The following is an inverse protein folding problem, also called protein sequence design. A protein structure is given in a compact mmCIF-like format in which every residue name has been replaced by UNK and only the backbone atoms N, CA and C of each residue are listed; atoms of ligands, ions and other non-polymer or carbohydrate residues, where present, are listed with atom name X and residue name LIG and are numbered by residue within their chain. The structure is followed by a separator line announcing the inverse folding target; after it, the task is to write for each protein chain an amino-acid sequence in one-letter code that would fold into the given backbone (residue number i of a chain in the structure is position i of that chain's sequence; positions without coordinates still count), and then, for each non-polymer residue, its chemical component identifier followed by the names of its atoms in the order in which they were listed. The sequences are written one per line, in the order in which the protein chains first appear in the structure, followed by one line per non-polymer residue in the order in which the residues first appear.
data_IF_619167101656
#
_entry.id   IF_619167101656
#
_cell.length_a   1.000
_cell.length_b   1.000
_cell.length_c   1.000
_cell.angle_alpha   90.00
_cell.angle_beta   90.00
_cell.angle_gamma   90.00
#
_symmetry.space_group_name_H-M   'P 1'
#
loop_
_entity.id
_entity.type
_entity.pdbx_description
1 polymer ?
#
# COMPACT_ATOMS: atom_id res chain seq x y z
N UNK A 1 -17.31 1.39 15.58
CA UNK A 1 -17.20 -0.11 15.66
C UNK A 1 -17.28 -1.02 17.09
N UNK A 2 -17.98 -0.06 17.92
CA UNK A 2 -18.42 -0.68 18.93
C UNK A 2 -19.77 -1.53 19.00
N UNK A 3 -20.59 -1.78 17.86
CA UNK A 3 -21.38 -2.60 17.65
C UNK A 3 -21.45 -3.88 17.21
N UNK A 4 -19.55 -3.94 16.40
CA UNK A 4 -19.50 -4.89 16.18
C UNK A 4 -19.12 -6.45 17.01
N UNK A 5 -18.37 -5.73 18.36
CA UNK A 5 -17.98 -6.76 18.93
C UNK A 5 -19.19 -7.00 20.15
N UNK A 6 -20.12 -6.40 20.40
CA UNK A 6 -21.27 -6.88 21.07
C UNK A 6 -22.37 -7.96 20.17
N UNK A 7 -22.58 -7.36 18.97
CA UNK A 7 -23.58 -8.40 17.99
C UNK A 7 -22.25 -9.41 17.28
N UNK A 8 -21.79 -9.50 16.89
CA UNK A 8 -21.07 -10.06 15.85
C UNK A 8 -19.44 -10.81 16.59
N UNK A 9 -18.80 -10.56 17.77
CA UNK A 9 -18.15 -11.26 18.93
C UNK A 9 -16.58 -10.87 17.75
N UNK A 10 -16.78 -9.64 16.91
CA UNK A 10 -15.08 -9.01 16.59
C UNK A 10 -14.36 -8.80 17.74
N UNK A 11 -12.99 -9.28 17.93
CA UNK A 11 -11.72 -9.25 18.74
C UNK A 11 -11.01 -7.77 18.29
N UNK A 12 -10.80 -7.93 16.52
CA UNK A 12 -9.73 -6.43 15.90
C UNK A 12 -10.49 -6.01 14.58
N UNK A 13 -10.22 -5.12 15.00
CA UNK A 13 -10.95 -4.57 13.14
C UNK A 13 -9.43 -3.40 12.93
N UNK A 14 -9.45 -4.14 11.33
CA UNK A 14 -8.62 -3.33 10.52
C UNK A 14 -8.68 -2.41 9.85
N UNK A 15 -7.98 -1.51 10.42
CA UNK A 15 -8.25 -0.13 9.85
C UNK A 15 -8.20 0.57 8.34
N UNK A 16 -8.96 1.36 7.61
CA UNK A 16 -8.65 1.11 6.10
C UNK A 16 -7.64 2.73 6.18
N UNK A 17 -6.81 2.46 4.98
CA UNK A 17 -5.87 3.48 4.65
C UNK A 17 -5.88 4.77 4.35
N UNK A 18 -7.31 5.42 4.77
CA UNK A 18 -7.74 6.66 4.33
C UNK A 18 -7.80 7.80 5.72
N UNK A 19 -7.71 7.11 7.07
CA UNK A 19 -7.72 7.63 8.56
C UNK A 19 -6.28 8.36 8.16
N UNK A 20 -6.37 9.38 9.15
CA UNK A 20 -5.22 10.41 9.36
C UNK A 20 -4.76 9.82 11.05
N UNK A 21 -3.33 10.07 11.38
CA UNK A 21 -3.02 9.52 12.68
C UNK A 21 -3.96 9.62 13.76
N UNK A 22 -4.20 11.24 13.75
CA UNK A 22 -5.12 11.50 15.01
C UNK A 22 -6.62 10.80 14.95
N UNK A 23 -7.00 10.51 13.62
CA UNK A 23 -8.60 9.88 13.55
C UNK A 23 -8.08 8.29 14.22
N UNK A 24 -7.01 7.55 13.63
CA UNK A 24 -6.92 6.11 14.22
C UNK A 24 -6.37 6.52 15.98
N UNK A 25 -5.79 7.46 16.25
CA UNK A 25 -5.76 7.46 17.85
C UNK A 25 -7.54 7.72 18.65
N UNK A 26 -8.12 8.82 17.75
CA UNK A 26 -9.11 9.29 18.37
C UNK A 26 -9.94 7.55 18.44
N UNK A 27 -10.03 7.31 17.11
CA UNK A 27 -10.87 5.95 17.40
C UNK A 27 -10.37 4.51 18.23
N UNK A 28 -8.77 4.39 18.10
CA UNK A 28 -8.38 3.64 19.32
C UNK A 28 -8.87 3.58 20.77
N UNK A 29 -8.61 5.23 21.37
CA UNK A 29 -8.93 5.83 22.51
C UNK A 29 -10.70 5.09 23.05
N UNK A 30 -11.64 5.35 21.78
CA UNK A 30 -12.48 4.59 21.97
C UNK A 30 -13.68 3.91 21.86
N UNK A 31 -12.77 2.56 21.77
CA UNK A 31 -13.12 1.49 21.34
C UNK A 31 -12.39 0.22 22.59
N UNK A 32 -12.75 -0.90 22.72
CA UNK A 32 -12.24 -2.34 23.22
C UNK A 32 -11.60 -3.16 22.63
N UNK A 33 -12.10 -2.77 21.38
CA UNK A 33 -12.03 -3.88 20.12
C UNK A 33 -10.50 -3.30 19.71
N UNK A 34 -9.82 -4.62 19.87
CA UNK A 34 -8.42 -4.13 19.23
C UNK A 34 -7.52 -3.70 17.63
N UNK A 35 -7.17 -2.57 17.46
CA UNK A 35 -6.72 -2.13 16.60
C UNK A 35 -5.32 -2.04 15.59
N UNK A 36 -6.17 -2.95 14.43
CA UNK A 36 -4.85 -3.15 13.36
C UNK A 36 -4.44 -2.42 11.82
N UNK A 37 -3.76 -1.71 11.69
CA UNK A 37 -3.63 -0.31 10.77
C UNK A 37 -2.04 -1.30 9.90
N UNK A 38 -1.97 -0.34 8.53
CA UNK A 38 -1.47 -0.50 7.66
C UNK A 38 -0.22 -0.16 8.01
N UNK A 39 0.88 -0.79 7.79
CA UNK A 39 2.68 -0.34 7.63
C UNK A 39 3.12 0.03 6.79
N UNK A 40 2.94 -1.29 5.57
CA UNK A 40 3.78 -1.17 4.68
C UNK A 40 3.17 -1.94 3.45
N UNK A 41 3.51 -1.38 2.47
CA UNK A 41 3.28 -2.01 0.80
C UNK A 41 2.27 -0.90 -0.19
N UNK A 42 1.94 -1.67 -1.22
CA UNK A 42 1.72 -0.81 -2.13
C UNK A 42 0.32 -0.14 -1.69
N UNK A 43 -0.48 0.90 -1.81
CA UNK A 43 -1.52 1.68 -2.04
C UNK A 43 -2.17 1.20 -3.09
N UNK A 44 -3.86 1.22 -2.72
CA UNK A 44 -4.83 0.43 -3.22
C UNK A 44 -6.00 1.69 -3.53
N UNK A 45 -6.58 2.38 -4.78
CA UNK A 45 -7.59 3.00 -5.16
C UNK A 45 -8.97 2.67 -5.48
N UNK A 46 -10.02 2.56 -4.26
CA UNK A 46 -10.99 1.63 -4.00
C UNK A 46 -12.20 2.53 -3.40
N UNK A 47 -13.56 2.03 -3.42
CA UNK A 47 -14.36 2.55 -2.66
C UNK A 47 -15.01 1.55 -2.06
N UNK A 48 -15.19 1.63 -1.19
CA UNK A 48 -15.77 0.36 -0.01
C UNK A 48 -14.82 -0.94 0.07
N UNK A 49 -13.80 -0.86 -0.57
CA UNK A 49 -12.92 -2.16 -0.67
C UNK A 49 -12.87 -2.54 -1.87
N UNK A 50 -14.04 -1.77 -3.07
CA UNK A 50 -13.74 -2.58 -4.13
C UNK A 50 -13.58 -1.40 -5.39
N UNK A 51 -12.49 -2.44 -6.14
CA UNK A 51 -12.04 -1.62 -7.09
C UNK A 51 -12.65 -1.75 -8.27
N UNK A 52 -13.19 -0.14 -8.81
CA UNK A 52 -14.00 -0.45 -10.28
C UNK A 52 -13.33 -0.28 -11.77
N UNK A 53 -11.96 -0.08 -11.27
CA UNK A 53 -11.19 -0.03 -12.88
C UNK A 53 -10.48 -1.40 -12.85
N UNK A 54 -10.39 -2.52 -12.40
CA UNK A 54 -9.79 -3.69 -12.77
C UNK A 54 -11.07 -4.12 -13.24
N UNK A 55 -12.43 -3.89 -13.05
CA UNK A 55 -13.81 -4.47 -13.16
C UNK A 55 -13.87 -4.02 -14.43
N UNK A 56 -13.61 -3.23 -14.76
CA UNK A 56 -14.06 -1.94 -15.99
C UNK A 56 -13.20 -2.68 -17.24
N UNK A 57 -11.45 -2.19 -17.26
CA UNK A 57 -11.07 -2.77 -17.70
C UNK A 57 -10.55 -4.30 -18.40
N UNK A 58 -11.01 -5.39 -17.47
CA UNK A 58 -10.61 -6.39 -17.81
C UNK A 58 -11.65 -7.50 -17.50
N UNK A 59 -12.62 -6.73 -16.91
CA UNK A 59 -14.08 -8.21 -16.45
C UNK A 59 -14.21 -8.45 -15.38
N UNK A 60 -12.73 -8.18 -14.70
CA UNK A 60 -12.54 -9.03 -13.45
C UNK A 60 -12.55 -8.68 -12.01
N UNK A 61 -12.82 -8.51 -10.59
CA UNK A 61 -12.92 -8.06 -9.49
C UNK A 61 -11.61 -8.45 -8.86
N UNK A 62 -10.26 -7.62 -8.57
CA UNK A 62 -9.73 -8.10 -7.28
C UNK A 62 -10.03 -8.44 -6.05
N UNK A 63 -11.40 -8.35 -6.24
CA UNK A 63 -11.98 -8.83 -4.61
C UNK A 63 -11.95 -10.15 -4.72
N UNK A 64 -12.47 -10.48 -5.72
CA UNK A 64 -12.67 -11.69 -6.04
C UNK A 64 -12.05 -12.96 -6.75
N UNK A 65 -10.95 -12.45 -7.66
CA UNK A 65 -10.13 -12.93 -8.29
C UNK A 65 -8.77 -12.66 -7.86
N UNK A 66 -8.80 -12.00 -6.55
CA UNK A 66 -7.47 -11.62 -6.31
C UNK A 66 -6.46 -10.69 -6.76
N UNK A 67 -6.77 -10.46 -8.25
CA UNK A 67 -5.59 -9.52 -8.94
C UNK A 67 -5.90 -8.53 -9.36
N UNK A 68 -5.40 -7.72 -9.26
CA UNK A 68 -5.57 -6.01 -10.22
C UNK A 68 -5.62 -6.00 -11.98
N UNK A 69 -4.78 -7.12 -11.98
CA UNK A 69 -4.13 -7.16 -13.81
C UNK A 69 -4.14 -8.60 -14.25
N UNK A 70 -5.67 -9.36 -14.42
CA UNK A 70 -4.86 -10.83 -14.70
C UNK A 70 -3.68 -11.17 -15.57
N UNK A 71 -3.03 -12.02 -15.90
CA UNK A 71 -1.89 -12.04 -16.63
C UNK A 71 -2.12 -12.49 -18.27
N UNK A 72 -3.72 -13.26 -18.43
CA UNK A 72 -4.25 -13.34 -19.43
C UNK A 72 -4.70 -11.78 -20.46
N UNK A 73 -4.29 -10.75 -19.10
CA UNK A 73 -5.25 -9.04 -19.93
C UNK A 73 -3.76 -8.56 -20.21
N UNK A 74 -2.83 -8.91 -19.74
CA UNK A 74 -1.34 -8.09 -20.20
C UNK A 74 -1.05 -7.95 -20.95
N UNK A 75 -0.14 -7.12 -21.51
CA UNK A 75 0.19 -7.43 -23.09
C UNK A 75 1.43 -6.32 -22.64
N UNK A 76 2.52 -6.62 -23.24
CA UNK A 76 4.15 -6.12 -23.25
C UNK A 76 4.74 -5.96 -24.92
N UNK A 77 4.45 -4.43 -25.06
CA UNK A 77 4.99 -4.23 -26.83
C UNK A 77 5.64 -3.50 -26.53
N UNK A 78 7.10 -3.69 -27.47
CA UNK A 78 7.83 -3.18 -27.81
C UNK A 78 7.45 -1.88 -29.05
N UNK A 79 7.64 -0.55 -29.07
CA UNK A 79 7.16 0.39 -30.06
C UNK A 79 8.40 1.01 -30.36
N UNK A 80 8.25 2.21 -31.50
CA UNK A 80 9.16 3.18 -31.58
C UNK A 80 9.17 4.02 -30.49
N UNK A 81 8.66 4.31 -29.74
CA UNK A 81 8.37 5.38 -28.74
C UNK A 81 8.68 4.51 -27.42
N UNK A 82 8.88 3.35 -27.68
CA UNK A 82 9.32 2.79 -26.45
C UNK A 82 8.43 1.66 -25.62
N UNK A 83 8.91 0.77 -24.51
CA UNK A 83 8.15 0.08 -24.28
C UNK A 83 6.96 0.23 -23.83
N UNK A 84 5.85 -0.61 -24.66
CA UNK A 84 4.72 -0.30 -23.85
C UNK A 84 3.90 -1.12 -23.26
N UNK A 85 3.36 -0.86 -21.63
CA UNK A 85 2.41 -2.05 -20.78
C UNK A 85 0.64 -1.89 -21.49
N UNK A 86 0.20 -2.60 -21.75
CA UNK A 86 -1.29 -2.52 -21.63
C UNK A 86 -2.05 -3.85 -20.67
N UNK A 87 -3.35 -2.99 -20.88
CA UNK A 87 -4.09 -3.82 -19.80
C UNK A 87 -5.29 -4.04 -21.02
N UNK A 88 -5.64 -5.21 -21.19
CA UNK A 88 -6.96 -5.83 -21.94
C UNK A 88 -7.06 -4.87 -23.04
N UNK A 89 -6.37 -4.23 -23.70
CA UNK A 89 -6.04 -3.24 -24.76
C UNK A 89 -5.63 -1.45 -24.66
N UNK A 90 -5.81 -1.57 -23.08
CA UNK A 90 -6.00 -0.23 -22.39
C UNK A 90 -3.95 0.10 -22.23
N UNK A 91 -4.03 1.07 -23.01
CA UNK A 91 -2.34 1.97 -22.74
C UNK A 91 -2.11 2.30 -21.17
N UNK A 92 -1.84 1.73 -20.50
CA UNK A 92 -1.52 1.84 -19.06
C UNK A 92 0.21 2.70 -18.97
N UNK A 93 1.20 2.29 -19.62
CA UNK A 93 2.31 3.06 -19.76
C UNK A 93 3.14 2.42 -20.90
N UNK A 94 3.53 3.82 -20.81
CA UNK A 94 5.12 3.70 -21.86
C UNK A 94 6.51 4.17 -21.13
N UNK A 95 7.53 2.83 -21.36
CA UNK A 95 8.87 3.07 -20.80
C UNK A 95 9.78 3.36 -21.22
N UNK A 96 10.88 4.45 -21.25
CA UNK A 96 12.19 4.11 -22.16
C UNK A 96 13.08 3.78 -22.04
N UNK A 97 13.99 3.69 -22.49
CA UNK A 97 14.95 2.81 -22.16
C UNK A 97 15.91 2.84 -21.07
N UNK A 98 16.14 1.87 -20.58
CA UNK A 98 16.47 1.68 -19.02
C UNK A 98 15.53 2.12 -18.10
N UNK A 99 14.15 2.39 -18.25
CA UNK A 99 13.59 2.61 -17.04
C UNK A 99 12.65 1.00 -16.50
N UNK A 100 12.49 1.24 -15.55
CA UNK A 100 11.89 -0.12 -14.99
C UNK A 100 10.38 -0.21 -14.94
N UNK A 101 9.98 -1.34 -15.95
CA UNK A 101 8.87 -1.54 -16.05
C UNK A 101 7.78 -1.85 -15.03
N UNK A 102 7.11 -1.19 -14.81
CA UNK A 102 6.00 -1.57 -13.55
C UNK A 102 5.01 -2.27 -14.19
N UNK A 103 4.20 -2.99 -12.68
CA UNK A 103 3.49 -4.04 -13.41
C UNK A 103 1.70 -3.54 -13.63
N UNK A 104 1.93 -3.55 -14.47
CA UNK A 104 0.45 -2.80 -15.72
C UNK A 104 -0.58 -2.74 -14.46
N UNK A 105 -1.00 -1.76 -13.89
CA UNK A 105 -2.20 -1.87 -12.44
C UNK A 105 -2.98 -0.26 -13.22
N UNK A 106 -4.21 -0.44 -13.85
CA UNK A 106 -4.97 0.89 -14.15
C UNK A 106 -5.02 2.05 -13.05
N UNK A 107 -4.86 2.42 -12.15
CA UNK A 107 -4.57 3.53 -11.15
C UNK A 107 -3.20 3.50 -11.23
N UNK A 108 -2.13 3.39 -11.50
CA UNK A 108 -0.81 3.40 -11.47
C UNK A 108 -0.41 3.65 -12.91
N UNK A 109 -1.06 3.55 -14.05
CA UNK A 109 -0.32 3.85 -15.15
C UNK A 109 -0.27 5.85 -15.39
N UNK A 110 0.43 6.03 -16.32
CA UNK A 110 0.36 7.28 -16.74
C UNK A 110 -0.36 7.47 -18.30
N UNK A 111 -1.59 8.90 -17.65
CA UNK A 111 -2.40 9.20 -18.69
C UNK A 111 -2.19 10.69 -19.08
N UNK A 112 -2.42 10.40 -20.60
CA UNK A 112 -2.63 12.48 -20.74
C UNK A 112 -3.87 12.73 -20.46
N UNK A 113 -3.65 13.58 -19.75
CA UNK A 113 -5.19 14.42 -19.08
C UNK A 113 -4.46 16.12 -19.42
N UNK A 114 -5.40 16.82 -20.14
CA UNK A 114 -5.21 18.23 -21.05
C UNK A 114 -3.62 18.20 -21.39
N UNK A 115 -3.25 17.53 -22.07
CA UNK A 115 -1.84 17.93 -22.79
C UNK A 115 -1.22 17.38 -22.17
N UNK A 116 -1.04 16.62 -20.57
CA UNK A 116 0.33 16.36 -19.83
C UNK A 116 -0.07 15.15 -19.33
N UNK A 117 1.08 14.52 -19.58
CA UNK A 117 1.03 12.97 -19.14
C UNK A 117 1.89 12.59 -17.92
N UNK A 118 0.82 11.89 -17.26
CA UNK A 118 1.84 11.76 -16.01
C UNK A 118 0.46 10.50 -15.01
N UNK A 119 1.14 10.60 -13.66
CA UNK A 119 0.02 9.68 -12.56
C UNK A 119 -1.43 10.38 -12.36
N UNK A 120 -1.96 9.94 -13.48
CA UNK A 120 -3.47 11.19 -13.12
C UNK A 120 -4.05 10.19 -11.99
N UNK A 121 -4.18 8.99 -12.03
CA UNK A 121 -5.17 8.88 -11.09
C UNK A 121 -3.81 8.38 -9.36
N UNK A 122 -2.74 7.50 -9.41
CA UNK A 122 -1.83 6.87 -8.48
C UNK A 122 -0.58 7.08 -8.63
N UNK A 123 0.35 7.71 -8.03
CA UNK A 123 1.73 7.41 -8.11
C UNK A 123 2.23 5.56 -7.40
N UNK A 124 2.92 5.19 -8.35
CA UNK A 124 3.28 3.99 -7.83
C UNK A 124 4.33 4.14 -6.48
N UNK A 125 3.63 4.11 -5.72
CA UNK A 125 4.34 4.64 -3.86
C UNK A 125 3.89 3.39 -3.41
N UNK A 126 4.92 2.98 -2.57
CA UNK A 126 4.18 1.92 -0.67
C UNK A 126 4.06 2.68 0.31
N UNK A 127 3.18 2.39 1.16
CA UNK A 127 3.12 2.84 2.78
C UNK A 127 4.28 2.28 3.43
N UNK A 128 4.92 3.30 4.01
CA UNK A 128 5.48 2.88 5.58
C UNK A 128 6.21 3.67 6.52
N UNK A 129 5.68 3.02 7.33
CA UNK A 129 5.04 3.85 8.68
C UNK A 129 5.83 3.46 9.49
N UNK A 130 7.20 2.65 9.16
CA UNK A 130 8.30 2.58 10.28
C UNK A 130 8.50 3.61 11.11
N UNK A 131 8.60 5.04 10.79
CA UNK A 131 9.00 5.86 11.45
C UNK A 131 7.56 6.58 12.55
N UNK A 132 6.71 6.03 12.52
CA UNK A 132 5.70 6.23 13.04
C UNK A 132 5.05 5.11 14.21
N UNK A 133 5.86 4.25 14.58
CA UNK A 133 5.46 2.82 15.05
C UNK A 133 5.83 3.25 16.81
N UNK A 134 6.62 4.15 16.96
CA UNK A 134 6.47 4.43 18.52
C UNK A 134 4.80 5.24 19.12
N UNK A 135 4.52 6.28 17.57
CA UNK A 135 2.93 6.86 17.87
C UNK A 135 1.87 5.66 17.56
N UNK A 136 1.90 4.67 17.04
CA UNK A 136 1.21 3.79 16.47
C UNK A 136 1.31 2.69 17.88
N UNK A 137 2.00 2.32 18.63
CA UNK A 137 2.43 1.53 19.93
C UNK A 137 1.84 2.40 21.40
N UNK A 138 1.86 3.94 21.39
CA UNK A 138 1.43 4.57 22.28
C UNK A 138 0.10 4.73 22.30
N UNK A 139 -0.58 5.13 20.93
CA UNK A 139 -1.92 4.83 20.51
C UNK A 139 -2.47 3.35 20.83
N UNK A 140 -2.27 2.26 21.44
CA UNK A 140 -2.45 1.24 21.73
C UNK A 140 -2.83 0.22 20.18
N UNK A 141 -2.19 0.20 19.49
CA UNK A 141 -2.74 -0.14 18.23
C UNK A 141 -1.91 -1.51 18.49
N UNK A 142 -2.33 -2.77 18.19
CA UNK A 142 -2.06 -3.82 18.47
C UNK A 142 -1.42 -4.59 17.52
N UNK A 143 -1.43 -4.69 16.52
CA UNK A 143 -0.90 -5.23 15.16
C UNK A 143 -0.73 -4.19 13.98
N UNK A 144 0.06 -4.42 12.79
CA UNK A 144 0.45 -4.17 11.74
C UNK A 144 0.78 -4.97 10.87
N UNK A 145 -0.27 -4.36 9.47
CA UNK A 145 -1.00 -5.17 8.48
C UNK A 145 0.66 -4.80 7.35
N UNK A 146 0.80 -5.75 6.51
CA UNK A 146 2.13 -5.82 5.73
C UNK A 146 1.02 -6.08 4.19
N UNK A 147 1.11 -5.70 3.37
CA UNK A 147 0.32 -5.57 2.03
C UNK A 147 1.52 -6.78 0.96
N UNK A 148 1.36 -8.13 1.11
CA UNK A 148 1.73 -9.18 0.49
C UNK A 148 1.33 -9.90 -0.62
N UNK A 149 0.10 -9.37 -0.84
CA UNK A 149 -0.59 -10.22 -2.03
C UNK A 149 0.16 -10.34 -3.43
N UNK A 150 0.20 -11.54 -4.06
CA UNK A 150 0.96 -12.08 -5.40
C UNK A 150 2.57 -11.42 -4.91
N UNK A 151 2.92 -11.01 -3.65
CA UNK A 151 4.11 -11.15 -3.30
C UNK A 151 5.21 -12.45 -3.25
N UNK A 152 6.31 -12.09 -3.85
CA UNK A 152 7.29 -13.60 -3.47
C UNK A 152 7.40 -13.94 -2.09
N UNK A 153 7.87 -15.11 -1.68
CA UNK A 153 8.39 -15.80 -0.24
C UNK A 153 9.26 -14.93 0.14
N UNK A 154 10.40 -14.49 -1.11
CA UNK A 154 11.66 -13.70 -0.79
C UNK A 154 11.25 -11.91 0.36
N UNK A 155 9.97 -11.23 -0.75
CA UNK A 155 9.61 -9.86 -0.18
C UNK A 155 9.00 -10.66 1.38
N UNK A 156 8.35 -11.41 1.37
CA UNK A 156 7.48 -11.81 2.81
C UNK A 156 8.72 -12.16 4.04
N UNK A 157 9.88 -12.46 3.31
CA UNK A 157 10.68 -13.02 4.64
C UNK A 157 11.64 -11.58 4.78
N UNK A 158 12.01 -10.88 3.86
CA UNK A 158 12.27 -9.38 3.78
C UNK A 158 11.78 -8.31 4.49
N UNK A 159 10.70 -8.24 4.15
CA UNK A 159 9.21 -6.97 4.75
C UNK A 159 9.38 -8.04 6.44
N UNK A 160 8.84 -9.06 6.51
CA UNK A 160 8.15 -9.01 8.24
C UNK A 160 9.70 -8.83 8.77
N UNK A 161 10.77 -9.22 8.42
CA UNK A 161 11.91 -9.56 9.30
C UNK A 161 12.37 -7.82 9.88
N UNK A 162 12.11 -6.72 9.02
CA UNK A 162 12.51 -5.58 9.10
C UNK A 162 11.52 -5.29 10.26
N UNK A 163 10.13 -5.69 9.37
CA UNK A 163 9.14 -5.11 10.79
C UNK A 163 9.07 -5.63 12.39
N UNK A 164 9.60 -6.93 12.28
CA UNK A 164 9.66 -7.65 13.33
C UNK A 164 11.16 -7.22 14.35
N UNK A 165 12.29 -7.01 13.63
CA UNK A 165 13.22 -6.01 14.55
C UNK A 165 13.11 -4.62 14.90
N UNK A 166 11.87 -3.94 14.02
CA UNK A 166 11.90 -2.71 14.13
C UNK A 166 10.61 -2.34 15.45
N UNK A 167 9.60 -3.09 15.39
CA UNK A 167 8.76 -3.05 16.59
C UNK A 167 9.47 -4.40 17.92
N UNK A 168 10.71 -4.95 17.55
CA UNK A 168 11.52 -5.43 19.07
C UNK A 168 12.56 -4.04 19.40
N UNK A 169 12.69 -3.47 18.74
CA UNK A 169 13.65 -2.29 19.12
C UNK A 169 12.37 -1.24 19.48
N UNK A 170 11.70 -0.71 19.38
CA UNK A 170 10.96 -0.07 19.53
C UNK A 170 10.49 -0.36 20.85
N UNK A 171 10.22 -1.66 21.28
CA UNK A 171 9.82 -2.37 22.54
C UNK A 171 10.97 -2.30 23.71
N UNK A 172 12.12 -2.28 23.12
CA UNK A 172 13.00 -2.19 24.00
C UNK A 172 13.84 -0.76 24.52
N UNK A 173 12.73 -0.11 24.02
CA UNK A 173 12.82 1.42 24.52
C UNK A 173 12.45 2.30 22.81
N UNK A 174 11.12 3.01 23.71
CA UNK A 174 9.79 3.60 22.73
C UNK A 174 10.84 5.10 22.23
N UNK A 175 11.54 5.53 23.42
CA UNK A 175 12.04 7.22 23.49
C UNK A 175 13.83 7.01 22.36
N UNK A 176 14.12 5.84 22.33
CA UNK A 176 15.47 5.52 22.03
C UNK A 176 15.19 5.02 20.33
N UNK A 177 14.09 4.48 20.30
CA UNK A 177 13.74 4.29 18.80
C UNK A 177 14.07 5.19 17.34
N UNK A 178 14.57 4.91 16.86
CA UNK A 178 14.94 5.63 15.33
C UNK A 178 15.42 4.19 14.34
N UNK A 179 14.58 4.88 12.64
CA UNK A 179 14.68 4.22 11.97
C UNK A 179 15.74 3.71 11.01
N UNK A 180 16.62 2.35 11.84
CA UNK A 180 17.53 2.01 11.07
C UNK A 180 18.00 2.33 9.20
N UNK A 181 18.87 3.15 9.26
CA UNK A 181 19.21 2.56 7.61
C UNK A 181 18.96 1.28 6.94
N UNK A 182 19.83 0.50 7.88
CA UNK A 182 19.47 -1.10 6.83
C UNK A 182 18.31 -1.27 6.40
N UNK A 183 17.03 -0.54 7.76
CA UNK A 183 15.98 -1.32 7.27
C UNK A 183 15.41 -0.59 6.06
N UNK A 184 15.78 1.10 5.91
CA UNK A 184 14.79 2.20 5.12
C UNK A 184 15.07 0.86 3.61
N UNK A 185 16.65 1.11 3.18
CA UNK A 185 17.78 0.27 2.60
C UNK A 185 16.76 -0.67 2.27
N UNK A 186 16.11 -2.26 3.09
CA UNK A 186 15.80 -3.05 2.39
C UNK A 186 14.63 -2.77 1.97
N UNK A 187 13.16 -1.71 2.95
CA UNK A 187 12.18 -1.55 2.30
C UNK A 187 12.34 -0.65 1.10
N UNK A 188 13.25 0.39 0.52
CA UNK A 188 13.28 0.72 -0.69
C UNK A 188 13.53 -0.33 -2.10
N UNK A 189 14.24 -1.54 -1.75
CA UNK A 189 14.28 -2.77 -2.81
C UNK A 189 12.97 -3.09 -3.43
N UNK A 190 12.26 -2.94 -2.24
CA UNK A 190 10.90 -3.73 -2.77
C UNK A 190 9.71 -2.76 -2.52
N UNK A 191 10.06 -1.68 -2.24
CA UNK A 191 9.09 -0.62 -2.45
C UNK A 191 8.72 -0.19 -4.30
N UNK A 192 7.44 -0.37 -4.47
CA UNK A 192 7.12 0.07 -5.64
C UNK A 192 7.40 1.28 -5.53
N UNK A 193 7.66 2.06 -7.18
CA UNK A 193 8.52 2.90 -7.99
C UNK A 193 9.68 3.14 -7.25
N UNK A 194 10.35 2.62 -5.92
CA UNK A 194 11.23 2.61 -4.85
C UNK A 194 10.68 3.89 -4.16
N UNK A 195 9.59 4.45 -4.13
CA UNK A 195 9.51 5.43 -3.18
C UNK A 195 8.02 5.25 -1.86
N UNK A 196 8.24 6.04 -1.23
CA UNK A 196 7.82 5.84 0.23
C UNK A 196 6.57 6.89 0.26
N UNK A 197 5.65 6.81 0.91
CA UNK A 197 4.96 7.63 1.68
C UNK A 197 4.20 7.26 2.76
N UNK A 198 3.95 8.22 3.51
CA UNK A 198 3.16 7.98 4.68
C UNK A 198 1.36 7.65 4.38
N UNK A 199 1.14 8.45 3.53
CA UNK A 199 -0.32 8.11 2.69
C UNK A 199 -1.25 8.61 3.81
N UNK A 200 -2.54 8.73 4.06
CA UNK A 200 -3.57 9.30 5.15
C UNK A 200 -3.14 9.78 6.49
N UNK A 201 -2.11 8.95 6.76
CA UNK A 201 -1.45 9.32 8.50
C UNK A 201 -0.90 10.57 7.95
N UNK A 202 -0.17 11.05 7.08
CA UNK A 202 0.30 12.47 7.02
C UNK A 202 -0.29 13.04 6.03
N UNK A 203 -1.25 14.38 7.07
CA UNK A 203 -2.19 15.58 5.83
C UNK A 203 -1.41 16.76 6.27
N UNK A 204 -0.49 17.17 5.26
CA UNK A 204 0.22 18.28 4.98
C UNK A 204 -0.78 19.50 5.26
N UNK A 205 -1.91 19.94 4.79
CA UNK A 205 -2.84 21.08 5.08
C UNK A 205 -4.34 20.61 6.20
N UNK A 206 -3.44 20.37 7.07
CA UNK A 206 -3.98 20.20 8.53
C UNK A 206 -3.42 21.10 9.95
#
# INVERSE_FOLDING_TARGET
INFYPERFGIARAVLPRVLSLVQVEQLASHTPVEIEVFGFGSLCVMVEGRCALSSYATGEAPNTHGVCSPAKAVRWQQTPKGLESRLNGVLIDRYGDGENASYPTLCKGRFDVAGENYYAIEEPTSLNTLELLPQLMAMGVRAVKIEGRQRSPAYVAQVTRVWREAIDACRGGIQRYSVKPAWMAALNKVAEGQQHTLGAYHRSWK
#
